data_IF_947886505996
#
_entry.id   IF_947886505996
#
_cell.length_a   1.000
_cell.length_b   1.000
_cell.length_c   1.000
_cell.angle_alpha   90.00
_cell.angle_beta   90.00
_cell.angle_gamma   90.00
#
_symmetry.space_group_name_H-M   'P 1'
#
loop_
_entity.id
_entity.type
_entity.pdbx_description
1 polymer ?
#
# COMPACT_ATOMS: atom_id res chain seq x y z
N UNK A 1 24.87 -10.58 -45.93
CA UNK A 1 25.01 -10.93 -44.72
C UNK A 1 23.76 -10.77 -44.34
N UNK A 2 22.88 -11.52 -43.84
CA UNK A 2 21.27 -11.25 -43.80
C UNK A 2 21.14 -11.41 -42.57
N UNK A 3 20.02 -9.84 -42.12
CA UNK A 3 20.08 -9.74 -40.65
C UNK A 3 18.69 -10.34 -40.41
N UNK A 4 18.79 -12.06 -39.58
CA UNK A 4 17.73 -12.93 -38.96
C UNK A 4 17.08 -11.48 -38.41
N UNK A 5 15.95 -11.39 -38.50
CA UNK A 5 15.39 -10.24 -37.43
C UNK A 5 14.50 -11.06 -36.93
N UNK A 6 14.98 -11.39 -35.74
CA UNK A 6 14.04 -12.32 -34.49
C UNK A 6 12.82 -11.41 -34.12
N UNK A 7 12.52 -11.46 -34.68
CA UNK A 7 10.80 -11.07 -34.33
C UNK A 7 9.84 -12.38 -33.05
N UNK A 8 10.59 -11.24 -31.74
CA UNK A 8 9.93 -11.94 -30.90
C UNK A 8 8.26 -12.38 -30.97
N UNK A 9 8.30 -13.71 -30.80
CA UNK A 9 6.75 -14.36 -30.53
C UNK A 9 6.88 -14.36 -29.25
N UNK A 10 6.24 -12.58 -29.30
CA UNK A 10 5.17 -12.85 -27.63
C UNK A 10 4.05 -13.35 -27.38
N UNK A 11 4.34 -14.70 -26.43
CA UNK A 11 3.42 -15.42 -26.66
C UNK A 11 1.95 -15.67 -25.77
N UNK A 12 0.80 -14.97 -26.55
CA UNK A 12 -0.16 -13.93 -25.36
C UNK A 12 -0.62 -15.42 -24.08
N UNK A 13 0.03 -16.09 -23.75
CA UNK A 13 -0.19 -16.61 -22.72
C UNK A 13 0.43 -16.56 -21.68
N UNK A 14 2.11 -15.76 -22.47
CA UNK A 14 2.76 -15.22 -20.98
C UNK A 14 2.15 -14.55 -20.61
N UNK A 15 1.43 -14.53 -19.47
CA UNK A 15 1.03 -13.59 -18.01
C UNK A 15 -0.62 -13.88 -17.25
N UNK A 16 -1.04 -15.15 -18.29
CA UNK A 16 -2.21 -15.48 -17.66
C UNK A 16 -2.82 -15.40 -16.69
N UNK A 17 -1.65 -16.30 -15.85
CA UNK A 17 -1.71 -16.75 -14.64
C UNK A 17 -1.84 -15.40 -13.50
N UNK A 18 -1.10 -14.48 -13.96
CA UNK A 18 -0.87 -12.98 -12.84
C UNK A 18 -2.12 -12.27 -13.20
N UNK A 19 -2.50 -12.58 -14.25
CA UNK A 19 -3.85 -11.37 -14.58
C UNK A 19 -4.76 -12.27 -14.12
N UNK A 20 -5.21 -13.04 -13.77
CA UNK A 20 -6.26 -13.88 -12.78
C UNK A 20 -5.71 -13.77 -11.36
N UNK A 21 -4.87 -13.43 -10.73
CA UNK A 21 -4.05 -13.18 -9.66
C UNK A 21 -4.74 -11.51 -9.40
N UNK A 22 -3.92 -10.72 -10.02
CA UNK A 22 -4.98 -9.12 -10.25
C UNK A 22 -6.08 -9.27 -10.17
N UNK A 23 -7.11 -9.77 -10.58
CA UNK A 23 -8.59 -9.87 -11.08
C UNK A 23 -9.14 -10.48 -9.86
N UNK A 24 -8.54 -11.81 -9.05
CA UNK A 24 -8.81 -11.76 -7.86
C UNK A 24 -8.80 -10.68 -6.51
N UNK A 25 -7.46 -10.54 -6.73
CA UNK A 25 -7.37 -9.19 -5.38
C UNK A 25 -8.14 -8.04 -5.73
N UNK A 26 -8.59 -8.02 -6.76
CA UNK A 26 -9.32 -6.74 -7.08
C UNK A 26 -10.78 -6.80 -6.38
N UNK A 27 -11.43 -7.59 -6.85
CA UNK A 27 -12.82 -8.17 -6.11
C UNK A 27 -12.43 -8.90 -4.83
N UNK A 28 -11.65 -9.06 -4.22
CA UNK A 28 -11.61 -9.14 -2.46
C UNK A 28 -11.31 -7.31 -2.33
N UNK A 29 -10.66 -6.76 -2.67
CA UNK A 29 -10.79 -5.18 -2.39
C UNK A 29 -11.95 -4.48 -2.45
N UNK A 30 -12.68 -4.71 -4.15
CA UNK A 30 -13.78 -4.28 -3.88
C UNK A 30 -14.62 -4.74 -2.97
N UNK A 31 -15.15 -5.61 -2.96
CA UNK A 31 -15.87 -6.16 -1.71
C UNK A 31 -15.57 -5.71 -0.26
N UNK A 32 -14.52 -5.67 0.06
CA UNK A 32 -13.59 -5.04 1.47
C UNK A 32 -13.80 -3.85 1.46
N UNK A 33 -13.77 -2.89 0.75
CA UNK A 33 -13.89 -1.36 -0.28
C UNK A 33 -15.54 -0.65 0.31
N UNK A 34 -16.69 -1.78 -0.41
CA UNK A 34 -17.99 -1.54 -0.06
C UNK A 34 -18.56 -1.64 1.22
N UNK A 35 -18.22 -3.06 2.04
CA UNK A 35 -18.07 -3.07 3.60
C UNK A 35 -18.05 -1.90 4.10
N UNK A 36 -16.50 -1.45 3.91
CA UNK A 36 -15.99 -0.05 4.37
C UNK A 36 -17.09 0.79 4.31
N UNK A 37 -17.71 1.12 3.52
CA UNK A 37 -18.32 1.93 2.77
C UNK A 37 -19.95 1.89 3.73
N UNK A 38 -20.03 0.72 3.79
CA UNK A 38 -21.21 -0.12 4.24
C UNK A 38 -21.71 0.42 5.76
N UNK A 39 -20.08 -0.10 6.50
CA UNK A 39 -19.63 0.09 8.01
C UNK A 39 -19.79 1.98 8.06
N UNK A 40 -19.33 2.34 7.11
CA UNK A 40 -19.56 4.16 7.11
C UNK A 40 -20.64 4.92 7.56
N UNK A 41 -21.69 3.96 6.62
CA UNK A 41 -22.90 4.90 6.85
C UNK A 41 -23.53 4.15 7.69
N UNK A 42 -23.73 3.22 8.30
CA UNK A 42 -24.48 2.30 8.96
C UNK A 42 -24.23 2.48 10.65
N UNK A 43 -23.09 2.61 10.56
CA UNK A 43 -22.06 2.70 12.55
C UNK A 43 -22.15 3.48 12.56
N UNK A 44 -23.02 4.35 13.99
CA UNK A 44 -22.85 5.85 14.45
C UNK A 44 -21.35 6.19 14.76
N UNK A 45 -21.52 7.25 14.40
CA UNK A 45 -20.10 8.09 15.17
C UNK A 45 -19.38 7.37 16.54
N UNK A 46 -18.32 6.74 16.51
CA UNK A 46 -17.64 6.69 17.79
C UNK A 46 -16.49 5.89 17.53
N UNK A 47 -15.97 5.66 18.56
CA UNK A 47 -14.26 5.08 18.64
C UNK A 47 -14.30 3.39 18.25
N UNK A 48 -15.22 3.02 18.76
CA UNK A 48 -15.30 1.57 18.01
C UNK A 48 -15.48 1.57 16.43
N UNK A 49 -16.31 2.02 15.72
CA UNK A 49 -16.38 3.07 14.36
C UNK A 49 -14.85 3.29 13.58
N UNK A 50 -14.47 3.70 14.56
CA UNK A 50 -12.47 4.68 13.98
C UNK A 50 -11.64 3.28 14.02
N UNK A 51 -11.94 1.90 15.55
CA UNK A 51 -10.80 1.41 15.68
C UNK A 51 -11.08 0.34 14.14
N UNK A 52 -12.39 0.20 14.01
CA UNK A 52 -12.78 -1.28 12.99
C UNK A 52 -12.62 -0.75 11.43
N UNK A 53 -12.57 0.77 11.31
CA UNK A 53 -12.20 1.16 9.65
C UNK A 53 -10.57 1.32 9.72
N UNK A 54 -9.88 1.83 11.08
CA UNK A 54 -8.28 1.79 10.71
C UNK A 54 -7.68 0.14 10.51
N UNK A 55 -8.52 -0.98 11.26
CA UNK A 55 -7.81 -2.39 11.19
C UNK A 55 -8.18 -2.29 9.45
N UNK A 56 -9.40 -2.27 8.69
CA UNK A 56 -10.17 -2.47 7.90
C UNK A 56 -9.21 -2.10 6.64
N UNK A 57 -8.69 -0.61 6.34
CA UNK A 57 -7.90 -0.02 6.00
C UNK A 57 -6.43 -0.61 5.52
N UNK A 58 -5.85 -1.09 6.93
CA UNK A 58 -4.50 -1.99 6.98
C UNK A 58 -4.18 -3.12 6.36
N UNK A 59 -6.13 -3.88 6.19
CA UNK A 59 -5.91 -5.44 5.64
C UNK A 59 -5.92 -4.51 4.14
N UNK A 60 -6.75 -3.64 4.02
CA UNK A 60 -6.58 -3.26 2.54
C UNK A 60 -5.24 -3.01 2.49
N UNK A 61 -4.54 -2.28 2.60
CA UNK A 61 -3.25 -2.36 2.21
C UNK A 61 -2.27 -3.16 2.26
N UNK A 62 -2.43 -4.31 2.71
CA UNK A 62 -1.55 -5.35 2.54
C UNK A 62 -2.24 -6.11 1.11
N UNK A 63 -3.50 -6.14 0.94
CA UNK A 63 -3.91 -6.60 -0.16
C UNK A 63 -3.01 -5.77 -1.49
N UNK A 64 -3.39 -4.51 -1.06
CA UNK A 64 -2.54 -3.58 -2.03
C UNK A 64 -1.08 -4.09 -2.37
N UNK A 65 -0.16 -3.80 -1.52
CA UNK A 65 0.96 -4.09 -2.03
C UNK A 65 1.37 -5.27 -1.92
N UNK A 66 0.91 -6.45 -1.29
CA UNK A 66 1.12 -7.57 -1.63
C UNK A 66 1.10 -7.87 -3.12
N UNK A 67 -0.18 -7.54 -4.16
CA UNK A 67 -0.89 -8.40 -4.82
C UNK A 67 -0.71 -7.49 -6.04
N UNK A 68 -0.46 -6.19 -5.47
CA UNK A 68 -0.87 -5.07 -6.83
C UNK A 68 0.66 -5.08 -7.26
N UNK A 69 1.60 -4.93 -6.26
CA UNK A 69 3.06 -4.39 -6.54
C UNK A 69 3.93 -5.48 -6.41
N UNK A 70 3.32 -6.47 -7.02
CA UNK A 70 3.46 -8.10 -7.41
C UNK A 70 5.33 -8.25 -6.32
N UNK A 71 5.15 -7.71 -4.77
CA UNK A 71 5.93 -7.88 -4.13
C UNK A 71 6.79 -9.41 -3.51
N UNK A 72 5.49 -10.24 -3.39
CA UNK A 72 5.19 -11.55 -3.22
C UNK A 72 6.47 -12.54 -3.67
N UNK A 73 6.75 -12.52 -4.57
CA UNK A 73 7.92 -13.70 -5.13
C UNK A 73 9.18 -12.75 -5.76
N UNK A 74 9.66 -11.55 -6.36
CA UNK A 74 10.61 -11.38 -6.64
C UNK A 74 11.18 -9.88 -6.59
N UNK A 75 10.35 -9.63 -5.79
CA UNK A 75 11.31 -7.70 -5.76
C UNK A 75 11.09 -7.34 -4.04
N UNK A 76 12.02 -8.15 -3.30
CA UNK A 76 12.52 -7.16 -2.09
C UNK A 76 13.13 -5.92 -2.10
N UNK A 77 13.73 -5.11 -3.41
CA UNK A 77 14.19 -4.26 -3.68
C UNK A 77 12.98 -3.05 -3.70
N UNK A 78 11.43 -3.55 -4.02
CA UNK A 78 10.10 -2.89 -4.17
C UNK A 78 9.66 -2.62 -2.37
N UNK A 79 9.90 -3.96 -1.67
CA UNK A 79 10.04 -3.41 -0.40
C UNK A 79 10.51 -2.07 0.45
N UNK A 80 11.86 -2.69 0.45
CA UNK A 80 12.94 -1.26 0.27
C UNK A 80 12.50 0.01 -0.23
N UNK A 81 11.52 0.27 -1.28
CA UNK A 81 11.55 1.52 -1.88
C UNK A 81 10.34 2.35 -1.06
N UNK A 82 9.13 1.10 -0.21
CA UNK A 82 8.41 1.95 0.17
C UNK A 82 8.77 1.81 1.91
N UNK A 83 9.61 1.23 2.70
CA UNK A 83 10.10 1.07 3.78
C UNK A 83 10.64 2.62 3.84
N UNK A 84 11.76 2.60 2.98
CA UNK A 84 13.18 3.21 3.29
C UNK A 84 11.51 4.90 3.75
N UNK A 85 11.12 5.81 2.43
CA UNK A 85 10.46 6.90 2.53
C UNK A 85 9.25 6.75 4.06
N UNK A 86 8.93 5.43 4.39
CA UNK A 86 7.71 5.56 5.22
C UNK A 86 8.99 5.56 6.91
N UNK A 87 9.63 5.38 6.82
CA UNK A 87 10.56 5.36 8.15
C UNK A 87 11.25 7.18 8.41
N UNK A 88 11.76 7.22 7.26
CA UNK A 88 11.88 9.02 6.60
C UNK A 88 11.10 9.71 7.23
N UNK A 89 9.78 9.56 6.93
CA UNK A 89 8.72 10.60 7.43
C UNK A 89 8.44 9.86 9.04
N UNK A 90 8.35 9.02 9.31
CA UNK A 90 8.16 9.00 11.01
C UNK A 90 9.55 9.43 11.79
N UNK A 91 10.56 9.26 10.76
CA UNK A 91 11.79 9.91 11.84
C UNK A 91 11.65 11.80 11.76
N UNK A 92 11.14 12.29 10.12
CA UNK A 92 10.99 13.33 10.29
C UNK A 92 10.11 14.19 11.61
N UNK A 93 8.75 13.85 11.30
CA UNK A 93 7.84 14.08 12.58
C UNK A 93 8.62 14.12 13.86
N UNK A 94 9.16 12.96 14.39
CA UNK A 94 9.94 12.64 15.59
C UNK A 94 10.70 14.25 15.81
N UNK A 95 11.56 14.31 14.72
CA UNK A 95 12.94 15.24 14.77
C UNK A 95 12.70 16.70 14.82
N UNK A 96 11.02 17.15 14.27
CA UNK A 96 10.23 18.42 14.28
C UNK A 96 9.41 18.32 15.52
N UNK A 97 8.82 17.40 16.32
CA UNK A 97 8.51 17.31 17.50
C UNK A 97 9.53 17.70 18.49
N UNK A 98 10.86 17.29 18.62
CA UNK A 98 12.12 17.56 19.59
C UNK A 98 12.18 18.79 19.62
N UNK A 99 12.90 19.39 18.14
CA UNK A 99 13.25 20.64 18.31
C UNK A 99 12.18 21.79 18.33
N UNK A 100 10.84 21.30 18.11
CA UNK A 100 9.82 22.55 18.49
C UNK A 100 9.60 22.44 20.02
N UNK A 101 9.89 21.54 20.59
CA UNK A 101 9.92 21.00 22.03
C UNK A 101 10.67 21.94 22.34
N UNK A 102 11.97 21.76 21.74
CA UNK A 102 13.09 22.67 22.91
C UNK A 102 13.55 24.08 22.26
N UNK A 103 12.99 24.84 21.29
CA UNK A 103 12.53 26.12 20.92
C UNK A 103 11.34 26.47 21.45
N UNK A 104 10.07 25.40 22.00
CA UNK A 104 9.16 26.18 22.47
C UNK A 104 10.03 26.21 24.49
N UNK A 105 10.52 25.59 24.60
CA UNK A 105 11.07 26.10 26.05
C UNK A 105 12.00 26.81 26.14
N UNK A 106 13.43 27.04 25.23
CA UNK A 106 14.05 28.16 25.02
C UNK A 106 13.27 29.91 25.22
N UNK A 107 12.31 29.71 25.14
CA UNK A 107 11.04 31.06 24.47
C UNK A 107 10.64 31.30 25.25
N UNK A 108 9.49 30.18 26.43
CA UNK A 108 8.23 30.73 26.86
C UNK A 108 8.61 30.13 28.15
N UNK A 109 9.91 29.69 28.39
CA UNK A 109 10.25 29.34 30.01
C UNK A 109 11.76 29.77 30.13
#
# INVERSE_FOLDING_TARGET
MAEVHHIHEQDPNAGAEQRKAIWKTFWILLVLTALEFLIAFTVPHGTLKVTIFIVMTIVKAFYIVGEFMHLKHETKSLIWSIIVPVIFVAWLILALLLEGNAIFEAIFK
#
